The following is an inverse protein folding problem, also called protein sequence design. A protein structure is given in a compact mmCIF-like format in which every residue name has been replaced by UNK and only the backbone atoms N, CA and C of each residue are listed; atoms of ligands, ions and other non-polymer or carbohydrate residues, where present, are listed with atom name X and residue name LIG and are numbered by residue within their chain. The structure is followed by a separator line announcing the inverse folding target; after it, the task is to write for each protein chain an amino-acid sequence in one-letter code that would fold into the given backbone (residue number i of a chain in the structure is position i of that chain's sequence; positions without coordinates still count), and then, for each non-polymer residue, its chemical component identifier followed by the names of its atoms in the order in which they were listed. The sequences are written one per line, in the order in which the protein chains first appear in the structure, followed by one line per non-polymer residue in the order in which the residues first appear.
data_IF_216151828753
#
_entry.id   IF_216151828753
#
_cell.length_a   1.000
_cell.length_b   1.000
_cell.length_c   1.000
_cell.angle_alpha   90.00
_cell.angle_beta   90.00
_cell.angle_gamma   90.00
#
_symmetry.space_group_name_H-M   'P 1'
#
loop_
_entity.id
_entity.type
_entity.pdbx_description
1 polymer ?
#
# COMPACT_ATOMS: atom_id res chain seq x y z
N UNK A 1 37.43 -6.72 27.50
CA UNK A 1 37.08 -6.15 26.69
C UNK A 1 36.04 -6.78 26.17
N UNK A 2 34.35 -6.40 25.75
CA UNK A 2 33.23 -7.08 25.31
C UNK A 2 32.27 -6.19 25.63
N UNK A 3 31.91 -5.12 24.69
CA UNK A 3 31.24 -4.50 24.26
C UNK A 3 30.68 -5.60 23.13
N UNK A 4 29.43 -5.90 23.41
CA UNK A 4 28.55 -6.74 22.50
C UNK A 4 27.80 -6.01 21.35
N UNK A 5 27.93 -6.57 20.53
CA UNK A 5 28.22 -5.54 19.17
C UNK A 5 26.87 -5.25 19.26
N UNK A 6 26.12 -4.18 19.11
CA UNK A 6 24.98 -3.71 19.30
C UNK A 6 24.23 -4.37 18.09
N UNK A 7 23.43 -5.45 17.71
CA UNK A 7 22.59 -5.95 16.70
C UNK A 7 21.86 -4.63 16.21
N UNK A 8 22.42 -3.48 15.00
CA UNK A 8 21.59 -2.64 14.49
C UNK A 8 21.41 -3.01 13.21
N UNK A 9 20.41 -2.76 12.60
CA UNK A 9 19.69 -3.18 10.94
C UNK A 9 19.11 -1.89 10.43
N UNK A 10 19.82 -1.75 8.87
CA UNK A 10 19.75 -0.62 8.04
C UNK A 10 18.39 -0.76 7.17
N UNK A 11 16.98 -0.50 7.79
CA UNK A 11 15.85 -1.00 7.08
C UNK A 11 15.42 -0.06 5.70
N UNK A 12 14.78 -0.81 4.96
CA UNK A 12 13.78 -0.05 3.65
C UNK A 12 13.17 -0.84 3.71
N UNK A 13 11.97 -0.05 2.85
CA UNK A 13 10.47 -0.77 2.65
C UNK A 13 10.72 -0.78 0.99
N UNK A 14 10.22 -1.80 0.29
CA UNK A 14 9.84 -1.91 -0.94
C UNK A 14 8.59 -1.93 -1.10
N UNK A 15 7.94 -1.08 -1.85
CA UNK A 15 6.21 -0.87 -2.38
C UNK A 15 6.43 -2.13 -3.26
N UNK A 16 5.36 -3.18 -3.62
CA UNK A 16 4.70 -3.82 -4.29
C UNK A 16 3.39 -3.56 -4.88
N UNK A 17 3.24 -3.61 -5.87
CA UNK A 17 1.45 -3.48 -6.56
C UNK A 17 1.41 -4.71 -7.52
N UNK A 18 0.55 -5.55 -7.41
CA UNK A 18 0.46 -6.59 -8.74
C UNK A 18 1.67 -7.40 -8.41
N UNK A 19 2.66 -7.78 -7.52
CA UNK A 19 3.76 -8.59 -7.59
C UNK A 19 4.80 -7.62 -8.05
N UNK A 20 4.80 -6.34 -8.88
CA UNK A 20 5.85 -5.66 -9.30
C UNK A 20 5.93 -4.31 -8.48
N UNK A 21 7.69 -4.13 -8.33
CA UNK A 21 7.87 -2.95 -7.26
C UNK A 21 8.25 -2.13 -7.90
N UNK A 22 7.38 -1.09 -7.24
CA UNK A 22 6.85 0.14 -7.87
C UNK A 22 7.81 1.36 -6.91
N UNK A 23 8.64 1.09 -6.06
CA UNK A 23 9.72 1.75 -5.83
C UNK A 23 10.42 1.63 -4.20
N UNK A 24 11.01 2.16 -3.97
CA UNK A 24 11.83 1.55 -1.92
C UNK A 24 11.59 3.04 -1.44
N UNK A 25 11.74 3.34 -0.13
CA UNK A 25 11.89 4.02 0.63
C UNK A 25 13.65 4.21 0.76
N UNK A 26 14.28 5.30 1.27
CA UNK A 26 15.53 5.96 1.95
C UNK A 26 15.74 4.51 2.87
N UNK A 27 17.54 3.99 2.66
CA UNK A 27 17.73 3.55 4.19
C UNK A 27 18.00 4.27 5.29
N UNK A 28 17.02 3.49 6.51
CA UNK A 28 17.62 4.21 7.45
C UNK A 28 18.72 3.24 8.19
N UNK A 29 20.05 4.23 8.61
CA UNK A 29 21.12 3.32 8.78
C UNK A 29 20.89 2.90 11.32
N UNK A 30 21.33 1.79 11.45
CA UNK A 30 21.88 1.31 12.88
C UNK A 30 20.39 1.66 13.28
N UNK A 31 18.98 1.43 13.28
CA UNK A 31 18.09 1.60 13.40
C UNK A 31 16.83 0.30 13.93
N UNK A 32 16.28 0.00 14.74
CA UNK A 32 15.44 -0.91 15.11
C UNK A 32 14.44 -0.53 15.18
N UNK A 33 14.21 0.88 14.56
CA UNK A 33 12.79 1.70 14.70
C UNK A 33 12.81 2.61 14.13
N UNK A 34 12.76 2.77 12.40
CA UNK A 34 13.27 3.32 11.86
C UNK A 34 12.25 4.49 11.23
N UNK A 35 12.69 5.98 11.50
CA UNK A 35 11.99 6.72 10.71
C UNK A 35 12.38 6.75 9.50
N UNK A 36 11.19 6.49 8.64
CA UNK A 36 11.52 6.81 6.92
C UNK A 36 10.65 8.17 6.95
N UNK A 37 11.76 9.19 6.01
CA UNK A 37 11.25 10.59 5.58
C UNK A 37 10.01 10.09 4.30
N UNK A 38 8.95 11.12 4.46
CA UNK A 38 7.45 10.70 4.01
C UNK A 38 8.58 10.42 2.16
N UNK A 39 7.98 9.20 1.94
CA UNK A 39 8.03 9.24 0.77
C UNK A 39 6.82 9.02 0.00
N UNK A 40 6.36 9.56 -1.22
CA UNK A 40 4.92 9.03 -1.81
C UNK A 40 5.02 8.38 -3.19
N UNK A 41 4.56 7.23 -3.26
CA UNK A 41 4.62 6.06 -3.90
C UNK A 41 3.03 6.68 -5.05
N UNK A 42 3.65 6.85 -5.91
CA UNK A 42 2.05 6.50 -6.79
C UNK A 42 1.94 5.78 -7.91
N UNK A 43 0.75 4.93 -7.80
CA UNK A 43 0.66 3.82 -8.90
C UNK A 43 -1.14 4.28 -9.14
N UNK A 44 -1.77 3.91 -10.44
CA UNK A 44 -2.78 3.72 -11.15
C UNK A 44 -3.22 1.73 -11.25
N UNK A 45 -4.40 2.08 -11.17
CA UNK A 45 -5.23 1.22 -11.12
C UNK A 45 -5.83 0.92 -12.34
N UNK A 46 -5.74 0.33 -13.41
CA UNK A 46 -6.93 -0.30 -14.44
C UNK A 46 -7.99 -0.54 -14.34
N UNK A 47 -9.06 0.14 -15.19
CA UNK A 47 -10.55 -0.92 -14.82
C UNK A 47 -10.61 -2.34 -14.67
N UNK A 48 -9.48 -2.71 -15.30
CA UNK A 48 -10.02 -4.55 -15.47
C UNK A 48 -9.70 -4.78 -13.70
N UNK A 49 -8.96 -4.03 -13.04
CA UNK A 49 -8.06 -4.23 -11.68
C UNK A 49 -9.09 -3.55 -10.65
N UNK A 50 -9.72 -2.41 -11.04
CA UNK A 50 -10.71 -1.55 -9.73
C UNK A 50 -12.01 -2.02 -10.09
N UNK A 51 -12.36 -2.39 -10.94
CA UNK A 51 -13.92 -2.48 -11.03
C UNK A 51 -14.15 -4.00 -10.25
N UNK A 52 -13.77 -5.06 -10.28
CA UNK A 52 -13.78 -6.05 -9.32
C UNK A 52 -13.63 -5.70 -7.59
N UNK A 53 -12.55 -4.49 -7.89
CA UNK A 53 -12.62 -4.37 -6.17
C UNK A 53 -13.97 -3.70 -6.02
N UNK A 54 -14.34 -2.77 -6.76
CA UNK A 54 -15.86 -1.80 -6.34
C UNK A 54 -16.71 -2.63 -6.08
N UNK A 55 -16.72 -3.81 -7.42
CA UNK A 55 -18.38 -4.79 -6.93
C UNK A 55 -18.07 -6.02 -5.66
N UNK A 56 -16.65 -5.65 -4.77
CA UNK A 56 -16.95 -6.23 -3.69
C UNK A 56 -16.28 -8.06 -4.53
N UNK A 57 -15.96 -8.46 -5.39
CA UNK A 57 -15.64 -9.66 -6.22
C UNK A 57 -14.13 -10.27 -5.57
N UNK A 58 -12.98 -8.77 -5.83
CA UNK A 58 -11.91 -9.22 -5.26
C UNK A 58 -11.30 -7.51 -4.58
N UNK A 59 -11.55 -8.11 -2.93
CA UNK A 59 -11.66 -7.02 -1.88
C UNK A 59 -10.19 -6.19 -2.13
N UNK A 60 -9.28 -6.45 -3.00
CA UNK A 60 -7.84 -5.64 -3.18
C UNK A 60 -6.70 -6.37 -2.64
N UNK A 61 -7.47 -7.47 -1.75
CA UNK A 61 -6.17 -7.96 -0.23
C UNK A 61 -5.05 -8.19 -0.67
N UNK A 62 -3.92 -7.42 -0.74
CA UNK A 62 -2.70 -8.25 -0.88
C UNK A 62 -2.09 -7.77 -2.41
N UNK A 63 -2.91 -7.08 -2.92
CA UNK A 63 -2.64 -6.12 -4.32
C UNK A 63 -1.44 -5.31 -4.09
N UNK A 64 -2.06 -4.68 -2.69
CA UNK A 64 -0.63 -3.65 -2.53
C UNK A 64 0.33 -4.65 -1.01
N UNK A 65 1.32 -4.54 -1.02
CA UNK A 65 2.58 -4.77 -0.30
C UNK A 65 3.66 -4.28 -0.05
N UNK A 66 4.03 -4.11 1.02
CA UNK A 66 5.27 -3.43 1.64
C UNK A 66 6.17 -4.57 2.09
N UNK A 67 7.27 -4.67 1.59
CA UNK A 67 8.03 -6.23 1.98
C UNK A 67 9.32 -5.28 2.73
N UNK A 68 9.72 -5.51 3.94
CA UNK A 68 10.86 -4.46 4.94
C UNK A 68 11.90 -5.59 4.59
N UNK A 69 12.86 -4.82 4.51
CA UNK A 69 14.84 -5.60 4.13
C UNK A 69 15.23 -4.61 5.10
N UNK A 70 16.92 -5.34 6.04
CA UNK A 70 17.72 -5.37 6.34
C UNK A 70 19.09 -4.66 4.95
N UNK A 71 19.62 -3.70 5.28
CA UNK A 71 20.34 -3.60 4.08
C UNK A 71 21.99 -4.21 4.61
N UNK A 72 22.41 -5.32 4.09
CA UNK A 72 23.60 -5.66 3.98
C UNK A 72 24.59 -5.17 2.92
N UNK A 73 25.78 -4.75 3.58
CA UNK A 73 27.08 -4.44 2.32
C UNK A 73 27.42 -5.18 1.59
N UNK A 74 27.85 -6.59 2.06
CA UNK A 74 29.07 -7.44 1.39
C UNK A 74 27.78 -8.86 0.96
N UNK A 75 26.29 -8.67 1.12
CA UNK A 75 25.43 -9.92 1.20
C UNK A 75 23.95 -9.60 0.37
N UNK A 76 23.38 -10.22 0.43
CA UNK A 76 21.74 -10.10 -0.08
C UNK A 76 20.53 -9.69 0.49
N UNK A 77 20.36 -8.40 0.46
CA UNK A 77 19.63 -7.59 2.11
C UNK A 77 18.76 -9.06 2.41
N UNK A 78 18.46 -8.89 3.98
CA UNK A 78 17.55 -9.56 4.55
C UNK A 78 16.21 -9.27 4.50
N UNK A 79 15.40 -10.36 4.34
CA UNK A 79 13.83 -9.97 4.30
C UNK A 79 13.25 -10.43 5.47
N UNK A 80 13.23 -8.91 6.31
CA UNK A 80 12.28 -8.72 7.67
C UNK A 80 10.91 -9.35 8.00
N UNK A 81 10.42 -9.17 6.79
CA UNK A 81 9.08 -9.47 6.97
C UNK A 81 8.12 -8.45 5.49
N UNK A 82 6.46 -8.55 5.77
CA UNK A 82 5.82 -8.37 4.59
C UNK A 82 4.44 -7.43 5.58
N UNK A 83 3.77 -6.40 4.89
CA UNK A 83 2.69 -5.79 5.55
C UNK A 83 1.77 -6.11 4.27
N UNK A 84 0.56 -6.49 4.27
CA UNK A 84 -0.31 -6.48 3.78
C UNK A 84 -1.51 -5.39 3.40
N UNK A 85 -1.49 -4.64 2.65
CA UNK A 85 -2.23 -3.32 2.55
C UNK A 85 -4.01 -3.65 2.35
N UNK A 86 -4.70 -4.12 3.07
CA UNK A 86 -6.13 -4.06 2.07
C UNK A 86 -6.61 -2.53 2.01
N UNK A 87 -7.22 -3.11 0.45
CA UNK A 87 -7.12 -1.43 -0.31
C UNK A 87 -8.67 -1.35 -0.72
N UNK A 88 -9.75 -0.43 0.08
CA UNK A 88 -10.71 -0.13 -0.18
C UNK A 88 -10.63 0.82 -1.00
N UNK A 89 -11.15 1.05 -2.20
CA UNK A 89 -11.52 2.29 -2.99
C UNK A 89 -12.54 3.41 -2.69
N UNK A 90 -13.23 2.96 -1.35
CA UNK A 90 -14.21 3.66 -1.43
C UNK A 90 -13.95 4.69 0.05
N UNK A 91 -12.69 3.64 0.65
CA UNK A 91 -12.29 4.94 1.81
C UNK A 91 -11.44 5.93 1.82
N UNK A 92 -11.95 6.85 2.81
CA UNK A 92 -11.67 8.26 2.98
C UNK A 92 -9.85 8.05 3.24
N UNK A 93 -9.17 8.88 2.70
CA UNK A 93 -7.95 9.26 3.11
C UNK A 93 -7.77 8.71 4.44
N UNK A 94 -6.52 7.66 5.20
CA UNK A 94 -6.27 7.35 6.18
C UNK A 94 -5.05 7.02 6.72
N UNK A 95 -4.26 7.17 7.79
CA UNK A 95 -3.36 6.83 8.02
C UNK A 95 -3.49 5.72 9.62
N UNK A 96 -3.05 4.42 8.98
CA UNK A 96 -3.37 3.28 10.01
C UNK A 96 -1.59 2.77 10.31
N UNK A 97 -1.82 2.13 11.27
CA UNK A 97 -0.78 0.88 11.54
C UNK A 97 -1.20 -0.25 11.11
N UNK A 98 -0.20 -1.05 10.53
CA UNK A 98 -0.34 -2.20 9.68
C UNK A 98 0.60 -3.09 10.33
N UNK A 99 0.77 -4.11 11.10
CA UNK A 99 1.44 -5.78 11.42
C UNK A 99 2.26 -6.19 10.42
N UNK A 100 3.60 -6.18 10.58
CA UNK A 100 4.38 -6.73 9.66
C UNK A 100 4.66 -8.60 9.96
N UNK A 101 4.24 -9.30 8.91
CA UNK A 101 3.64 -10.48 9.17
C UNK A 101 4.89 -11.30 8.28
N UNK A 102 4.73 -12.48 8.62
CA UNK A 102 6.15 -13.60 8.09
C UNK A 102 5.85 -13.24 6.44
N UNK A 103 5.54 -13.00 6.08
CA UNK A 103 5.02 -13.44 4.44
C UNK A 103 5.05 -15.19 4.13
N UNK A 104 5.63 -15.52 3.11
CA UNK A 104 5.13 -16.56 2.96
C UNK A 104 6.27 -16.65 1.54
N UNK A 105 6.86 -18.51 1.26
CA UNK A 105 7.72 -18.90 0.38
C UNK A 105 8.78 -18.07 0.54
N UNK A 106 9.48 -18.21 -1.08
CA UNK A 106 10.71 -17.12 -1.28
C UNK A 106 10.89 -16.34 0.34
N UNK A 107 10.44 -15.98 0.59
CA UNK A 107 10.10 -14.28 1.28
C UNK A 107 9.42 -14.39 2.66
N UNK A 108 9.36 -15.85 3.10
CA UNK A 108 8.83 -15.70 4.63
C UNK A 108 10.19 -15.64 5.43
N UNK A 109 10.22 -14.40 6.60
CA UNK A 109 10.76 -14.38 7.66
C UNK A 109 10.32 -15.23 8.87
N UNK A 110 11.09 -15.82 9.65
CA UNK A 110 10.08 -16.53 10.53
C UNK A 110 10.06 -15.43 12.43
N UNK A 111 10.89 -14.69 12.05
CA UNK A 111 11.11 -13.64 13.21
C UNK A 111 10.48 -11.95 12.68
N UNK A 112 9.67 -12.22 12.06
CA UNK A 112 8.51 -10.58 11.64
C UNK A 112 8.24 -10.71 12.41
N UNK A 113 8.25 -8.95 13.30
CA UNK A 113 7.54 -8.35 14.38
C UNK A 113 7.74 -6.54 13.65
N UNK A 114 6.89 -5.96 14.55
CA UNK A 114 6.57 -4.92 14.68
C UNK A 114 5.24 -4.55 13.38
N UNK A 115 5.54 -2.90 13.70
CA UNK A 115 4.25 -2.33 12.70
C UNK A 115 4.74 -1.12 12.05
N UNK A 116 3.92 -1.16 11.13
CA UNK A 116 4.25 0.25 9.76
C UNK A 116 2.80 0.87 9.69
N UNK A 117 3.40 2.01 9.98
CA UNK A 117 2.12 3.37 9.64
C UNK A 117 2.43 3.73 8.65
N UNK A 118 1.31 3.62 7.79
CA UNK A 118 0.77 3.91 6.50
C UNK A 118 0.02 4.84 6.28
N UNK A 119 0.27 5.80 5.36
CA UNK A 119 -0.85 6.76 4.69
C UNK A 119 -1.33 6.30 4.00
N UNK A 120 -3.10 6.42 3.11
CA UNK A 120 -3.31 6.16 1.94
C UNK A 120 -4.54 6.68 1.34
N UNK A 121 -4.36 7.34 0.70
CA UNK A 121 -4.86 8.64 -0.62
C UNK A 121 -5.69 7.46 -1.58
N UNK A 122 -6.65 7.56 -1.80
CA UNK A 122 -6.99 7.19 -3.06
C UNK A 122 -7.72 8.11 -3.99
N UNK A 123 -7.85 8.53 -5.08
CA UNK A 123 -8.21 9.41 -6.27
C UNK A 123 -9.27 8.82 -7.31
N UNK A 124 -10.30 8.79 -7.17
CA UNK A 124 -11.19 8.20 -8.51
C UNK A 124 -11.60 9.33 -9.23
N UNK A 125 -11.71 8.72 -10.25
CA UNK A 125 -12.34 9.53 -11.56
C UNK A 125 -13.65 9.61 -11.19
N UNK A 126 -14.03 11.32 -12.08
CA UNK A 126 -15.05 11.98 -11.47
C UNK A 126 -16.50 11.32 -11.79
N UNK A 127 -16.66 10.58 -12.67
CA UNK A 127 -17.28 9.37 -13.31
C UNK A 127 -18.09 8.43 -12.33
N UNK A 128 -16.53 7.78 -11.86
CA UNK A 128 -17.09 6.56 -10.99
C UNK A 128 -16.77 7.29 -9.81
N UNK A 129 -16.87 8.20 -9.26
CA UNK A 129 -17.39 9.04 -8.18
C UNK A 129 -18.30 9.01 -7.94
N UNK A 130 -19.12 9.69 -8.92
CA UNK A 130 -20.82 10.02 -9.21
C UNK A 130 -21.21 8.75 -9.18
N UNK A 131 -21.24 7.70 -9.98
CA UNK A 131 -21.49 6.46 -10.05
C UNK A 131 -22.11 5.98 -8.50
N UNK A 132 -20.91 5.41 -7.93
CA UNK A 132 -20.68 5.14 -6.74
C UNK A 132 -21.55 6.23 -5.51
N UNK A 133 -22.11 7.25 -5.88
CA UNK A 133 -22.73 8.26 -4.56
C UNK A 133 -24.39 7.57 -5.04
N UNK A 134 -24.76 7.61 -6.29
CA UNK A 134 -25.69 7.17 -6.61
C UNK A 134 -26.41 5.78 -6.60
N UNK A 135 -25.66 4.87 -6.22
CA UNK A 135 -25.49 3.24 -6.10
C UNK A 135 -26.10 3.75 -4.10
N UNK A 136 -25.53 4.53 -3.90
CA UNK A 136 -25.65 4.68 -2.36
C UNK A 136 -26.95 5.68 -1.76
N UNK A 137 -27.61 5.71 -2.70
CA UNK A 137 -29.09 6.81 -2.60
C UNK A 137 -29.97 6.01 -3.13
N UNK A 138 -30.18 5.28 -4.51
CA UNK A 138 -31.00 4.35 -4.55
C UNK A 138 -31.96 3.17 -3.87
N UNK A 139 -32.51 3.54 -2.74
CA UNK A 139 -33.48 3.75 -2.36
C UNK A 139 -34.76 4.45 -2.43
N UNK A 140 -34.95 5.11 -3.37
CA UNK A 140 -36.21 5.32 -4.10
C UNK A 140 -36.41 6.05 -5.79
N UNK A 141 -36.95 5.02 -6.65
CA UNK A 141 -36.30 5.22 -8.38
C UNK A 141 -37.03 6.58 -8.77
N UNK A 142 -36.22 6.78 -9.83
CA UNK A 142 -36.68 7.22 -11.21
C UNK A 142 -35.71 6.76 -12.40
N UNK A 143 -36.26 6.27 -13.57
CA UNK A 143 -35.64 6.05 -14.91
C UNK A 143 -35.88 7.72 -15.25
N UNK A 144 -34.10 8.39 -15.88
CA UNK A 144 -34.28 8.98 -16.93
C UNK A 144 -32.79 8.77 -17.79
N UNK A 145 -33.15 8.74 -19.04
CA UNK A 145 -32.20 8.39 -19.90
C UNK A 145 -31.55 10.38 -20.62
N UNK A 146 -30.74 10.02 -20.70
CA UNK A 146 -29.92 11.32 -21.50
C UNK A 146 -28.58 10.76 -21.56
N UNK A 147 -28.54 10.78 -22.99
CA UNK A 147 -26.93 11.86 -23.70
C UNK A 147 -25.36 11.63 -23.64
N UNK A 148 -24.98 10.62 -24.56
CA UNK A 148 -23.18 10.34 -24.44
C UNK A 148 -22.60 11.65 -25.46
N UNK A 149 -21.73 12.35 -24.25
CA UNK A 149 -21.13 13.34 -25.29
C UNK A 149 -19.58 12.50 -25.27
N UNK A 150 -18.64 13.04 -26.03
CA UNK A 150 -17.54 12.85 -26.60
C UNK A 150 -16.58 13.38 -25.24
N UNK A 151 -15.99 12.14 -24.89
CA UNK A 151 -15.16 12.50 -23.95
C UNK A 151 -13.94 12.19 -24.39
N UNK A 152 -12.65 13.63 -24.60
CA UNK A 152 -11.49 13.57 -24.52
C UNK A 152 -10.77 12.17 -23.79
N UNK A 153 -9.59 11.72 -24.26
CA UNK A 153 -9.23 10.16 -23.05
C UNK A 153 -8.65 10.80 -21.88
N UNK A 154 -8.80 11.10 -20.96
CA UNK A 154 -8.64 11.17 -19.64
C UNK A 154 -8.50 10.00 -19.21
N UNK A 155 -7.18 9.12 -18.55
CA UNK A 155 -7.01 7.67 -18.22
C UNK A 155 -8.01 8.03 -17.43
N UNK A 156 -9.04 6.99 -17.36
CA UNK A 156 -9.81 6.25 -15.90
C UNK A 156 -9.34 5.38 -15.31
N UNK A 157 -8.13 5.83 -14.58
CA UNK A 157 -7.64 5.25 -14.18
C UNK A 157 -7.76 5.79 -12.74
N UNK A 158 -8.08 5.16 -11.25
CA UNK A 158 -7.61 5.19 -10.08
C UNK A 158 -6.02 5.69 -9.61
N UNK A 159 -5.44 6.66 -9.37
CA UNK A 159 -4.36 6.83 -8.45
C UNK A 159 -4.60 6.25 -7.20
N UNK A 160 -3.27 6.15 -6.35
CA UNK A 160 -3.92 5.40 -5.13
C UNK A 160 -1.98 6.44 -5.02
N UNK A 161 -1.99 6.83 -3.25
CA UNK A 161 -0.69 7.69 -3.18
C UNK A 161 -0.44 6.81 -1.45
N UNK A 162 0.32 6.14 -1.88
CA UNK A 162 0.76 5.60 -0.19
C UNK A 162 2.08 6.27 -0.07
N UNK A 163 2.01 6.44 1.54
CA UNK A 163 3.51 6.94 2.55
C UNK A 163 3.34 5.99 3.20
N UNK A 164 4.63 5.16 3.84
CA UNK A 164 4.96 4.58 4.59
C UNK A 164 5.82 5.29 5.83
N UNK A 165 5.97 4.89 6.76
CA UNK A 165 6.47 5.51 8.29
C UNK A 165 6.22 4.66 9.56
N UNK A 166 7.87 4.96 10.04
CA UNK A 166 8.05 3.39 11.13
C UNK A 166 8.00 4.04 12.21
N UNK A 167 7.22 3.12 12.99
CA UNK A 167 7.41 3.54 14.51
C UNK A 167 6.86 2.23 14.89
N UNK A 168 7.21 1.35 16.06
CA UNK A 168 7.33 0.11 17.22
C UNK A 168 7.72 0.45 18.28
N UNK A 169 7.89 0.66 19.74
CA UNK A 169 7.97 0.69 20.89
C UNK A 169 7.73 -1.20 20.69
N UNK A 170 8.97 -2.29 21.26
CA UNK A 170 8.99 -3.21 21.41
C UNK A 170 9.63 -4.05 20.18
N UNK A 171 10.94 -3.88 20.48
CA UNK A 171 12.01 -5.24 19.99
C UNK A 171 12.68 -5.52 20.71
#
# INVERSE_FOLDING_TARGET
FGLGDAVSSDPYIKVIVGGVSVGKTEVVFESLNPKFKVNHFHFFFEPDVYNPMLEGRNPGGGLVRLRIYDRDQMSSDDNMGTVIIPMDLREPPSTRWYPVTPGSGKRYCKNASGDVEVKIEVTLPNALREALDKEGHEEEGHEEEGHAEDSDDEEDDVEVVLSAKGDSDVL
#
